data_IF_161811448328
#
_entry.id   IF_161811448328
#
_cell.length_a   1.000
_cell.length_b   1.000
_cell.length_c   1.000
_cell.angle_alpha   90.00
_cell.angle_beta   90.00
_cell.angle_gamma   90.00
#
_symmetry.space_group_name_H-M   'P 1'
#
loop_
_entity.id
_entity.type
_entity.pdbx_description
1 polymer ?
#
# COMPACT_ATOMS: atom_id res chain seq x y z
N UNK A 1 70.17 6.75 -26.71
CA UNK A 1 69.41 7.58 -25.44
C UNK A 1 68.01 7.86 -25.64
N UNK A 2 67.08 7.30 -25.11
CA UNK A 2 66.46 7.92 -24.14
C UNK A 2 65.03 8.39 -25.36
N UNK A 3 63.93 9.24 -25.09
CA UNK A 3 62.91 7.76 -24.35
C UNK A 3 61.25 8.11 -24.99
N UNK A 4 60.51 7.34 -24.20
CA UNK A 4 59.43 7.04 -25.08
C UNK A 4 58.50 8.29 -24.52
N UNK A 5 57.46 8.38 -25.34
CA UNK A 5 56.07 8.25 -24.72
C UNK A 5 55.12 8.45 -25.41
N UNK A 6 54.24 6.93 -25.76
CA UNK A 6 52.99 7.04 -26.43
C UNK A 6 52.04 7.72 -25.05
N UNK A 7 51.38 8.20 -25.63
CA UNK A 7 50.34 8.77 -24.90
C UNK A 7 48.84 8.52 -25.28
N UNK A 8 48.13 7.07 -24.98
CA UNK A 8 47.25 6.58 -24.88
C UNK A 8 46.08 7.32 -24.51
N UNK A 9 45.25 8.18 -25.36
CA UNK A 9 43.89 9.02 -25.03
C UNK A 9 42.88 8.16 -24.51
N UNK A 10 42.52 7.81 -23.12
CA UNK A 10 41.53 6.85 -22.62
C UNK A 10 40.45 7.77 -22.52
N UNK A 11 39.59 7.72 -23.73
CA UNK A 11 37.98 8.10 -23.56
C UNK A 11 37.39 7.74 -22.11
N UNK A 12 37.10 8.23 -21.39
CA UNK A 12 36.43 7.91 -20.05
C UNK A 12 34.87 7.85 -21.09
N UNK A 13 34.17 6.83 -21.07
CA UNK A 13 33.10 6.59 -21.38
C UNK A 13 32.44 6.43 -19.67
N UNK A 14 31.82 7.59 -19.89
CA UNK A 14 30.92 7.64 -18.73
C UNK A 14 29.67 7.04 -19.18
N UNK A 15 29.29 5.75 -18.39
CA UNK A 15 28.33 4.67 -18.49
C UNK A 15 27.34 5.53 -17.72
N UNK A 16 26.30 6.40 -18.32
CA UNK A 16 25.38 7.10 -17.86
C UNK A 16 23.94 6.21 -18.14
N UNK A 17 24.15 4.81 -16.95
CA UNK A 17 23.46 4.10 -17.26
C UNK A 17 21.83 5.15 -17.05
N UNK A 18 20.48 4.16 -17.92
CA UNK A 18 19.25 5.09 -17.36
C UNK A 18 19.00 4.98 -16.06
N UNK A 19 18.89 6.50 -15.47
CA UNK A 19 18.06 6.49 -13.94
C UNK A 19 16.39 6.78 -14.72
N UNK A 20 16.21 5.53 -14.49
CA UNK A 20 14.40 5.34 -14.39
C UNK A 20 14.45 5.71 -12.94
N UNK A 21 13.99 7.11 -12.74
CA UNK A 21 13.31 7.84 -11.53
C UNK A 21 12.11 6.81 -10.96
N UNK A 22 12.11 6.38 -9.77
CA UNK A 22 11.32 5.58 -9.52
C UNK A 22 10.11 6.66 -9.06
N UNK A 23 8.87 6.54 -9.06
CA UNK A 23 7.59 7.39 -8.71
C UNK A 23 8.07 7.81 -7.50
N UNK A 24 7.93 8.82 -7.03
CA UNK A 24 7.63 9.52 -5.28
C UNK A 24 6.73 8.58 -4.73
N UNK A 25 7.09 8.55 -3.44
CA UNK A 25 5.91 7.92 -2.55
C UNK A 25 4.66 8.46 -2.87
N UNK A 26 3.26 7.94 -2.25
CA UNK A 26 1.94 8.81 -2.40
C UNK A 26 2.18 8.94 -0.79
N UNK A 27 1.52 9.70 0.02
CA UNK A 27 1.58 9.53 1.57
C UNK A 27 -0.05 9.22 1.40
N UNK A 28 -0.41 7.82 2.30
CA UNK A 28 -1.91 8.01 2.91
C UNK A 28 -2.83 8.95 3.26
N UNK A 29 -2.50 9.96 3.43
CA UNK A 29 -3.00 11.32 3.98
C UNK A 29 -3.45 11.81 2.69
N UNK A 30 -2.95 11.60 1.30
CA UNK A 30 -3.15 12.51 0.76
C UNK A 30 -4.21 11.56 -0.35
N UNK A 31 -4.60 10.56 0.19
CA UNK A 31 -5.94 9.49 -0.30
C UNK A 31 -7.02 10.24 0.82
N UNK A 32 -7.07 10.77 1.87
CA UNK A 32 -7.79 11.33 2.38
C UNK A 32 -8.64 13.10 2.49
N UNK A 33 -9.42 12.89 2.57
CA UNK A 33 -10.26 14.57 2.30
C UNK A 33 -9.36 14.94 3.65
N UNK A 34 -9.35 16.34 3.74
CA UNK A 34 -8.70 17.06 4.99
C UNK A 34 -9.52 17.09 6.22
N UNK A 35 -11.01 17.18 5.87
CA UNK A 35 -12.27 16.99 6.95
C UNK A 35 -11.69 15.62 7.81
N UNK A 36 -11.44 14.56 6.91
CA UNK A 36 -11.44 13.30 7.93
C UNK A 36 -10.31 13.32 9.07
N UNK A 37 -9.06 14.13 8.09
CA UNK A 37 -7.47 13.96 8.48
C UNK A 37 -8.03 14.67 9.87
N UNK A 38 -7.95 16.00 10.17
CA UNK A 38 -9.06 16.95 11.29
C UNK A 38 -9.70 16.11 12.20
N UNK A 39 -10.88 15.08 11.60
CA UNK A 39 -11.42 14.52 12.43
C UNK A 39 -10.78 13.24 12.81
N UNK A 40 -9.87 12.39 12.73
CA UNK A 40 -9.00 11.44 12.87
C UNK A 40 -8.44 12.03 14.15
N UNK A 41 -7.35 13.22 13.79
CA UNK A 41 -6.68 13.98 14.48
C UNK A 41 -7.39 14.42 15.78
N UNK A 42 -8.81 14.68 16.00
CA UNK A 42 -9.44 15.14 17.06
C UNK A 42 -9.95 13.81 17.56
N UNK A 43 -9.85 12.62 17.14
CA UNK A 43 -10.43 11.15 18.08
C UNK A 43 -10.02 11.19 19.35
N UNK A 44 -10.98 11.07 20.43
CA UNK A 44 -10.65 10.02 21.23
C UNK A 44 -9.64 9.40 21.63
N UNK A 45 -8.45 9.05 22.28
CA UNK A 45 -7.66 7.58 22.62
C UNK A 45 -9.01 6.33 22.85
N UNK A 46 -8.54 5.82 21.73
CA UNK A 46 -9.84 4.30 21.77
C UNK A 46 -9.05 3.55 22.16
N UNK A 47 -10.04 2.81 23.23
CA UNK A 47 -9.12 1.54 24.29
C UNK A 47 -8.70 0.50 23.66
N UNK A 48 -7.63 0.12 23.28
CA UNK A 48 -6.96 -0.93 22.34
C UNK A 48 -6.99 -2.20 23.19
N UNK A 49 -7.73 -2.26 24.25
CA UNK A 49 -7.75 -3.30 25.68
C UNK A 49 -8.50 -4.45 25.11
N UNK A 50 -9.04 -4.23 23.89
CA UNK A 50 -10.00 -5.64 23.81
C UNK A 50 -9.72 -6.59 23.73
N UNK A 51 -9.96 -7.68 24.01
CA UNK A 51 -9.46 -8.91 24.05
C UNK A 51 -9.01 -9.33 22.58
N UNK A 52 -7.91 -9.23 22.57
CA UNK A 52 -7.63 -9.28 20.80
C UNK A 52 -8.14 -10.60 20.01
N UNK A 53 -9.10 -10.75 19.63
CA UNK A 53 -9.80 -11.55 19.13
C UNK A 53 -9.15 -12.58 17.85
N UNK A 54 -8.82 -13.85 18.49
CA UNK A 54 -8.15 -14.69 17.77
C UNK A 54 -8.33 -14.68 16.36
N UNK A 55 -7.04 -13.76 16.13
CA UNK A 55 -6.57 -13.84 14.49
C UNK A 55 -7.81 -13.78 13.82
N UNK A 56 -8.33 -13.38 13.88
CA UNK A 56 -9.62 -12.90 12.68
C UNK A 56 -9.09 -12.40 10.92
N UNK A 57 -8.24 -12.76 10.84
CA UNK A 57 -7.57 -11.84 9.89
C UNK A 57 -8.36 -13.00 8.52
N UNK A 58 -8.31 -14.38 8.43
CA UNK A 58 -9.06 -15.07 7.51
C UNK A 58 -11.04 -15.08 7.74
N UNK A 59 -11.03 -14.39 8.93
CA UNK A 59 -12.78 -14.07 9.29
C UNK A 59 -13.64 -13.09 8.69
N UNK A 60 -14.78 -13.94 7.87
CA UNK A 60 -15.89 -12.74 7.35
C UNK A 60 -16.03 -11.72 8.56
N UNK A 61 -15.73 -10.16 7.54
CA UNK A 61 -15.27 -9.16 8.01
C UNK A 61 -14.32 -8.32 9.20
N UNK A 62 -13.33 -9.24 8.51
CA UNK A 62 -12.11 -8.97 9.52
C UNK A 62 -11.60 -7.50 9.77
N UNK A 63 -12.26 -7.21 8.74
CA UNK A 63 -11.82 -5.46 8.17
C UNK A 63 -12.93 -4.55 8.34
N UNK A 64 -14.29 -5.20 8.87
CA UNK A 64 -14.69 -4.12 8.84
C UNK A 64 -15.47 -3.59 10.42
N UNK A 65 -15.39 -2.32 10.59
CA UNK A 65 -15.75 -1.81 11.44
C UNK A 65 -16.67 -1.95 12.50
N UNK A 66 -16.22 -2.16 13.99
CA UNK A 66 -17.65 -2.40 14.95
C UNK A 66 -18.26 -1.66 15.26
N UNK A 67 -19.65 -1.80 15.62
CA UNK A 67 -20.27 -0.46 16.08
C UNK A 67 -19.85 0.08 17.11
N UNK A 68 -20.51 1.59 17.30
CA UNK A 68 -19.99 2.62 18.05
C UNK A 68 -18.11 3.55 18.04
N UNK A 69 -17.69 3.00 17.34
CA UNK A 69 -16.73 4.04 16.85
C UNK A 69 -16.85 5.27 16.20
N UNK A 70 -16.24 6.43 16.28
CA UNK A 70 -16.49 7.62 15.50
C UNK A 70 -16.84 7.81 14.30
N UNK A 71 -17.04 8.69 13.69
CA UNK A 71 -18.14 8.49 12.41
C UNK A 71 -16.90 8.77 11.33
N UNK A 72 -15.33 9.12 11.43
CA UNK A 72 -14.50 9.36 10.32
C UNK A 72 -14.17 7.80 10.34
N UNK A 73 -13.82 6.90 10.84
CA UNK A 73 -13.61 5.31 11.51
C UNK A 73 -14.71 4.83 10.37
N UNK A 74 -15.91 5.45 9.81
CA UNK A 74 -16.74 4.32 8.52
C UNK A 74 -16.35 5.31 7.36
N UNK A 75 -15.45 6.18 7.27
CA UNK A 75 -15.33 7.56 6.34
C UNK A 75 -15.40 6.51 4.55
N UNK A 76 -16.15 6.94 3.70
CA UNK A 76 -15.74 6.42 2.62
C UNK A 76 -15.29 7.37 1.22
N UNK A 77 -15.48 8.51 2.15
CA UNK A 77 -14.73 9.72 1.44
C UNK A 77 -13.48 10.11 0.69
N UNK A 78 -13.64 10.39 -0.70
CA UNK A 78 -12.28 10.47 -1.53
C UNK A 78 -12.04 11.41 -1.63
N UNK A 79 -10.58 11.99 -2.10
CA UNK A 79 -9.77 12.78 -2.80
C UNK A 79 -10.12 12.62 -4.85
N UNK A 80 -11.28 13.53 -4.61
CA UNK A 80 -11.24 13.42 -6.31
C UNK A 80 -10.17 13.50 -6.91
N UNK A 81 -9.57 14.58 -7.36
CA UNK A 81 -7.94 14.48 -7.68
C UNK A 81 -6.69 13.02 -7.78
N UNK A 82 -7.10 12.41 -6.78
CA UNK A 82 -6.30 11.22 -6.59
C UNK A 82 -7.20 10.54 -8.20
N UNK A 83 -8.22 10.20 -8.02
CA UNK A 83 -8.66 9.40 -9.32
C UNK A 83 -7.59 9.55 -10.81
N UNK A 84 -7.28 8.27 -11.21
CA UNK A 84 -6.58 8.05 -12.26
C UNK A 84 -5.16 8.62 -12.60
N UNK A 85 -4.49 8.67 -11.34
CA UNK A 85 -3.31 9.02 -11.10
C UNK A 85 -2.33 7.63 -11.22
N UNK A 86 -1.75 7.77 -11.42
CA UNK A 86 0.18 6.56 -11.01
C UNK A 86 0.43 7.19 -9.83
N UNK A 87 0.37 6.60 -9.44
CA UNK A 87 1.03 6.29 -7.82
C UNK A 87 1.62 5.51 -7.29
N UNK A 88 2.80 5.78 -6.16
CA UNK A 88 3.50 4.62 -5.86
C UNK A 88 3.17 4.67 -4.25
N UNK A 89 2.38 3.26 -3.96
CA UNK A 89 2.07 3.74 -2.20
C UNK A 89 2.45 2.27 -1.35
N UNK A 90 2.87 2.84 -0.10
CA UNK A 90 3.53 1.57 0.46
C UNK A 90 2.80 1.73 1.28
N UNK A 91 2.66 -0.10 1.87
CA UNK A 91 1.69 -0.52 3.29
C UNK A 91 1.97 -1.99 2.99
N UNK A 92 1.07 -2.95 3.93
CA UNK A 92 1.06 -4.45 4.42
C UNK A 92 -0.18 -4.89 3.48
N UNK A 93 -0.13 -6.07 2.78
CA UNK A 93 -0.57 -6.72 2.08
C UNK A 93 -1.85 -7.36 3.10
N UNK A 94 -2.76 -7.75 2.85
CA UNK A 94 -3.99 -8.76 3.11
C UNK A 94 -4.68 -9.48 1.87
N UNK A 95 -4.21 -10.77 1.53
CA UNK A 95 -4.34 -11.37 1.07
C UNK A 95 -5.96 -11.75 0.56
N UNK A 96 -6.49 -11.58 -0.47
CA UNK A 96 -7.88 -11.71 -0.70
C UNK A 96 -8.14 -13.38 -1.92
N UNK A 97 -7.47 -13.79 -3.00
CA UNK A 97 -6.77 -14.65 -3.99
C UNK A 97 -5.63 -14.85 -4.55
N UNK A 98 -5.53 -15.98 -4.49
CA UNK A 98 -4.06 -16.25 -4.97
C UNK A 98 -4.59 -17.23 -6.46
N UNK A 99 -3.32 -17.12 -7.29
CA UNK A 99 -3.39 -18.25 -8.58
C UNK A 99 -3.27 -19.72 -7.94
N UNK A 100 -3.06 -20.17 -8.52
CA UNK A 100 -2.85 -21.87 -9.20
C UNK A 100 -1.35 -22.22 -8.59
N UNK A 101 -0.40 -21.14 -8.63
CA UNK A 101 1.23 -21.24 -8.03
C UNK A 101 1.35 -20.83 -6.57
N UNK A 102 -0.36 -20.38 -6.05
CA UNK A 102 -0.24 -19.41 -4.64
C UNK A 102 -0.07 -18.04 -4.72
N UNK A 103 0.14 -17.16 -5.85
CA UNK A 103 0.65 -15.86 -5.92
C UNK A 103 -0.49 -15.10 -5.41
N UNK A 104 -0.68 -13.98 -4.68
CA UNK A 104 -1.54 -13.47 -4.35
C UNK A 104 -1.61 -12.19 -5.68
N UNK A 105 -3.08 -12.33 -6.39
CA UNK A 105 -3.37 -11.77 -7.68
C UNK A 105 -4.47 -10.74 -7.38
N UNK A 106 -5.18 -10.82 -5.85
CA UNK A 106 -5.74 -9.72 -5.59
C UNK A 106 -5.91 -9.63 -3.81
N UNK A 107 -5.40 -8.26 -3.29
CA UNK A 107 -5.09 -8.03 -1.75
C UNK A 107 -5.64 -6.89 -2.01
N UNK A 108 -5.76 -6.44 -0.36
CA UNK A 108 -5.40 -5.10 0.14
C UNK A 108 -4.28 -4.53 0.14
N UNK A 109 -3.89 -3.13 0.23
CA UNK A 109 -2.95 -2.73 0.71
C UNK A 109 -3.21 -1.64 2.06
N UNK A 110 -3.08 -1.67 2.92
CA UNK A 110 -3.10 -0.91 4.15
C UNK A 110 -1.88 -0.42 4.43
N UNK A 111 -2.06 0.75 5.40
CA UNK A 111 -1.28 1.60 6.23
C UNK A 111 -0.65 0.77 6.92
N UNK A 112 -0.73 0.14 7.99
CA UNK A 112 -0.18 -0.28 9.20
C UNK A 112 -0.03 -1.70 9.11
N UNK A 113 0.79 -2.22 9.66
CA UNK A 113 0.60 -4.10 9.99
C UNK A 113 -0.20 -4.62 10.86
N UNK A 114 -0.86 -5.62 10.76
CA UNK A 114 -1.58 -6.33 11.68
C UNK A 114 -3.22 -5.56 11.60
N UNK A 115 -3.54 -4.73 10.48
CA UNK A 115 -4.83 -4.44 10.30
C UNK A 115 -5.75 -4.64 10.64
N UNK A 116 -5.92 -6.28 10.66
CA UNK A 116 -7.14 -7.61 10.63
C UNK A 116 -7.15 -8.08 11.88
N UNK A 117 -6.24 -7.75 13.12
CA UNK A 117 -5.66 -8.67 13.89
C UNK A 117 -5.76 -7.38 14.97
N UNK A 118 -5.13 -6.02 14.89
CA UNK A 118 -5.51 -4.91 15.54
C UNK A 118 -6.86 -4.07 15.46
N UNK A 119 -7.69 -4.09 16.63
CA UNK A 119 -8.43 -3.09 16.16
C UNK A 119 -8.06 -1.51 16.94
N UNK A 120 -8.83 -0.41 16.62
CA UNK A 120 -9.90 -0.39 14.97
C UNK A 120 -9.24 -0.61 13.85
N UNK A 121 -9.63 -0.96 13.07
CA UNK A 121 -9.15 -1.26 11.43
C UNK A 121 -9.20 -0.12 10.74
N UNK A 122 -8.72 0.44 9.98
CA UNK A 122 -8.57 1.62 8.77
C UNK A 122 -10.07 2.19 8.93
N UNK A 123 -10.31 3.07 8.08
CA UNK A 123 -11.41 3.60 7.64
C UNK A 123 -11.53 3.23 5.90
N UNK A 124 -12.63 3.03 5.22
CA UNK A 124 -12.55 2.02 4.07
C UNK A 124 -11.90 3.28 3.28
N UNK A 125 -11.73 4.64 3.27
CA UNK A 125 -11.07 5.58 2.61
C UNK A 125 -9.73 5.30 2.61
N UNK A 126 -8.86 4.45 3.94
CA UNK A 126 -7.52 4.04 3.75
C UNK A 126 -7.24 2.40 3.63
N UNK A 127 -8.15 1.70 2.69
CA UNK A 127 -7.79 0.90 2.27
C UNK A 127 -8.14 0.82 0.67
N UNK A 128 -6.88 -0.06 0.28
CA UNK A 128 -7.20 -0.09 -1.77
C UNK A 128 -7.24 -1.47 -1.69
N UNK A 129 -8.18 -1.91 -2.66
CA UNK A 129 -8.14 -3.31 -3.41
C UNK A 129 -7.15 -3.14 -4.48
N UNK A 130 -5.61 -3.73 -4.84
CA UNK A 130 -4.85 -4.17 -5.54
C UNK A 130 -5.50 -5.31 -6.15
N UNK A 131 -5.51 -4.71 -7.77
CA UNK A 131 -5.69 -6.01 -8.62
C UNK A 131 -4.25 -6.39 -9.53
N UNK A 132 -3.17 -7.44 -9.21
CA UNK A 132 -2.35 -7.58 -9.82
C UNK A 132 -1.84 -9.01 -10.96
N UNK A 133 -2.43 -9.60 -11.69
CA UNK A 133 -2.46 -10.64 -12.36
C UNK A 133 -1.18 -11.18 -12.70
N UNK A 134 0.13 -10.40 -12.37
CA UNK A 134 1.10 -11.12 -12.11
C UNK A 134 1.42 -12.00 -11.58
N UNK A 135 0.70 -11.70 -9.89
CA UNK A 135 0.77 -12.58 -8.53
C UNK A 135 2.05 -12.01 -7.84
N UNK A 136 2.36 -12.16 -7.09
CA UNK A 136 3.05 -11.47 -5.82
C UNK A 136 3.49 -12.98 -4.77
N UNK A 137 4.42 -13.57 -5.28
CA UNK A 137 5.10 -14.61 -3.91
C UNK A 137 4.82 -13.65 -2.35
N UNK A 138 4.11 -13.97 -1.80
CA UNK A 138 3.57 -13.02 -0.80
C UNK A 138 4.36 -14.30 1.05
N UNK A 139 5.11 -14.50 0.87
CA UNK A 139 5.41 -15.52 2.56
C UNK A 139 5.78 -14.76 3.48
N UNK A 140 4.98 -13.35 4.09
CA UNK A 140 4.44 -13.02 5.39
C UNK A 140 3.97 -11.73 5.02
N UNK A 141 2.55 -11.56 5.28
CA UNK A 141 1.84 -10.35 5.26
C UNK A 141 2.34 -9.35 6.41
N UNK A 142 3.12 -9.46 7.01
CA UNK A 142 3.56 -8.42 8.04
C UNK A 142 4.89 -7.88 6.93
N UNK A 143 5.62 -8.20 6.07
CA UNK A 143 6.51 -7.94 4.93
C UNK A 143 5.73 -6.31 4.08
N UNK A 144 6.20 -5.10 4.20
CA UNK A 144 5.53 -4.32 3.98
C UNK A 144 5.97 -4.15 1.95
N UNK A 145 4.96 -3.63 1.34
CA UNK A 145 5.53 -3.68 0.29
C UNK A 145 5.02 -2.23 -0.53
N UNK A 146 5.65 -2.06 -1.97
CA UNK A 146 5.51 -1.18 -2.83
C UNK A 146 4.37 -1.41 -3.66
N UNK A 147 3.77 -0.99 -3.91
CA UNK A 147 2.43 -0.84 -4.93
C UNK A 147 2.83 -0.07 -6.42
N UNK A 148 2.55 -0.12 -6.88
CA UNK A 148 2.70 1.15 -8.26
C UNK A 148 1.59 0.94 -8.88
N UNK A 149 0.97 1.98 -9.66
CA UNK A 149 0.02 1.57 -10.43
C UNK A 149 -0.93 2.94 -10.63
N UNK A 150 -2.14 2.15 -11.45
CA UNK A 150 -3.21 3.56 -11.48
C UNK A 150 -4.29 3.40 -10.46
N UNK A 151 -4.39 4.67 -9.63
CA UNK A 151 -5.40 4.33 -8.49
C UNK A 151 -6.93 4.76 -8.94
N UNK A 152 -8.09 4.21 -8.57
CA UNK A 152 -9.28 4.25 -9.07
C UNK A 152 -9.92 4.89 -7.86
N UNK A 153 -10.96 5.49 -7.68
CA UNK A 153 -12.38 5.86 -6.89
C UNK A 153 -13.03 4.80 -7.09
N UNK A 154 -13.38 3.65 -6.82
CA UNK A 154 -14.05 2.69 -6.85
C UNK A 154 -14.34 2.21 -5.47
N UNK A 155 -15.91 1.92 -5.46
CA UNK A 155 -16.88 1.14 -4.17
C UNK A 155 -16.29 -0.35 -4.21
N UNK A 156 -15.39 -0.81 -3.20
CA UNK A 156 -15.46 -1.82 -2.85
C UNK A 156 -16.03 -2.52 -1.67
N UNK A 157 -16.62 -3.40 -1.91
CA UNK A 157 -17.96 -4.16 -1.00
C UNK A 157 -17.21 -5.56 -0.49
N UNK A 158 -16.72 -6.42 -0.63
CA UNK A 158 -16.45 -7.61 0.20
C UNK A 158 -17.13 -8.45 1.47
N UNK A 159 -16.62 -9.55 1.53
CA UNK A 159 -16.95 -10.51 2.85
C UNK A 159 -15.96 -9.87 4.10
N UNK A 160 -14.66 -9.06 3.70
CA UNK A 160 -13.70 -8.72 4.56
C UNK A 160 -13.69 -7.11 4.43
N UNK A 161 -14.27 -6.70 4.39
CA UNK A 161 -13.86 -5.09 4.27
C UNK A 161 -14.86 -4.01 3.26
N UNK A 162 -14.67 -2.69 3.25
CA UNK A 162 -15.88 -2.05 2.94
C UNK A 162 -14.04 -0.88 2.20
N UNK A 163 -14.16 -0.67 1.01
CA UNK A 163 -13.00 0.32 0.54
C UNK A 163 -12.88 1.17 -0.22
N UNK A 164 -12.84 2.58 -0.71
CA UNK A 164 -13.09 3.62 -1.45
C UNK A 164 -12.25 3.63 -2.67
N UNK A 165 -11.32 2.65 -2.62
CA UNK A 165 -10.08 3.15 -3.48
C UNK A 165 -9.38 1.77 -4.14
N UNK A 166 -9.85 1.26 -5.35
CA UNK A 166 -9.04 0.13 -6.02
C UNK A 166 -7.49 0.58 -6.81
N UNK A 167 -6.48 -0.69 -6.96
CA UNK A 167 -5.59 0.00 -7.91
C UNK A 167 -5.36 -0.81 -8.73
N UNK A 168 -5.49 -0.79 -9.97
CA UNK A 168 -4.62 -1.45 -11.27
C UNK A 168 -3.24 -1.54 -10.85
N UNK A 169 -2.48 -2.90 -10.34
CA UNK A 169 -0.88 -2.45 -10.12
C UNK A 169 -0.52 -2.87 -12.00
N UNK A 170 0.49 -1.80 -11.89
CA UNK A 170 1.99 -2.49 -12.52
C UNK A 170 2.68 -3.21 -12.51
N UNK A 171 3.10 -2.91 -11.13
CA UNK A 171 4.44 -3.51 -10.18
C UNK A 171 4.32 -3.72 -8.70
N UNK A 172 4.71 -4.82 -8.33
CA UNK A 172 4.51 -5.27 -6.69
C UNK A 172 5.52 -5.25 -6.47
N UNK A 173 6.28 -4.84 -5.67
CA UNK A 173 7.61 -5.35 -4.82
C UNK A 173 7.46 -5.20 -3.43
N UNK A 174 8.32 -6.47 -2.47
CA UNK A 174 8.67 -6.27 -1.33
C UNK A 174 9.89 -4.84 -1.20
N UNK A 175 9.68 -3.98 -0.24
CA UNK A 175 10.20 -2.95 0.84
C UNK A 175 11.66 -3.61 0.97
N UNK A 176 12.85 -3.16 0.55
CA UNK A 176 14.22 -3.56 0.97
C UNK A 176 15.04 -2.51 1.90
N UNK A 177 16.33 -2.63 2.06
CA UNK A 177 16.81 -2.09 3.21
C UNK A 177 17.26 -0.33 2.40
N UNK A 178 17.27 -1.13 0.98
CA UNK A 178 17.69 0.80 1.01
C UNK A 178 16.79 1.33 -0.15
N UNK A 179 15.14 1.15 0.19
CA UNK A 179 14.16 1.69 0.39
C UNK A 179 14.25 2.93 1.51
N UNK A 180 14.74 2.51 2.80
CA UNK A 180 14.62 3.53 3.93
C UNK A 180 15.60 4.29 4.44
#
# INVERSE_FOLDING_TARGET
MRRFLLMTLLLLSALSGPAHAQLPETDWLELMPKSDQKALEAMPEIDHNSPEAMGTFDSKGGLKQSKGLPAVMYSTKTVPAMNGKTIRLGGYPVPLETDAKGRSTLFFIVPYPGACIHVPPPPPNQLVLVRYPKGLKLDDIYTPLWVEGTLKIEKVSNDLADAAYAMDASKVRVVVESDL
#
